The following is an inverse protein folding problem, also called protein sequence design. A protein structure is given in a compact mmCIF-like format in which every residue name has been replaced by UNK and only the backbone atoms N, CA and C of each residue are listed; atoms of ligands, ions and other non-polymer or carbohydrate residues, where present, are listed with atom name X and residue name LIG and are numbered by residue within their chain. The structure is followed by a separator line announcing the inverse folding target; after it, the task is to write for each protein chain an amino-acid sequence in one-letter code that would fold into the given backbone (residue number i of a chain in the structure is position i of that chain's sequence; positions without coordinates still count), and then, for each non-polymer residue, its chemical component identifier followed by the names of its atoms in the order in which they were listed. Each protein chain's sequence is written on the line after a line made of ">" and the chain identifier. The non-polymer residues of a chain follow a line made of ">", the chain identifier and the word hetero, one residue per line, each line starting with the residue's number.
data_IF_793594868573
#
_entry.id   IF_793594868573
#
_cell.length_a   1.000
_cell.length_b   1.000
_cell.length_c   1.000
_cell.angle_alpha   90.00
_cell.angle_beta   90.00
_cell.angle_gamma   90.00
#
_symmetry.space_group_name_H-M   'P 1'
#
loop_
_entity.id
_entity.type
_entity.pdbx_description
1 polymer ?
#
# COMPACT_ATOMS: atom_id res chain seq x y z
N UNK A 1 0.06 11.11 -24.00
CA UNK A 1 -0.69 10.98 -23.70
C UNK A 1 -1.34 10.10 -23.19
N UNK A 2 -1.81 10.14 -23.75
CA UNK A 2 -2.43 10.17 -23.46
C UNK A 2 -2.98 9.01 -22.13
N UNK A 3 -3.22 8.07 -22.01
CA UNK A 3 -3.48 7.14 -21.03
C UNK A 3 -2.53 6.85 -20.69
N UNK A 4 -1.43 7.78 -21.29
CA UNK A 4 -0.07 7.92 -20.42
C UNK A 4 -0.32 8.60 -19.33
N UNK A 5 0.30 8.49 -18.12
CA UNK A 5 -0.11 9.39 -16.98
C UNK A 5 -1.57 8.99 -16.47
N UNK A 6 -2.66 8.47 -17.21
CA UNK A 6 -3.75 8.40 -16.12
C UNK A 6 -3.67 7.73 -15.36
N UNK A 7 -3.83 8.75 -13.96
CA UNK A 7 -3.87 7.88 -12.98
C UNK A 7 -5.49 7.92 -12.31
N UNK A 8 -5.55 6.77 -11.58
CA UNK A 8 -6.26 6.23 -10.95
C UNK A 8 -7.03 7.25 -9.89
N UNK A 9 -8.29 7.32 -9.83
CA UNK A 9 -9.03 7.69 -8.48
C UNK A 9 -8.10 6.90 -7.23
N UNK A 10 -7.63 7.27 -6.29
CA UNK A 10 -7.08 6.30 -5.13
C UNK A 10 -8.52 6.81 -3.66
N UNK A 11 -9.03 5.64 -3.73
CA UNK A 11 -9.46 5.93 -2.57
C UNK A 11 -9.05 5.25 -1.28
N UNK A 12 -8.88 5.22 -0.01
CA UNK A 12 -8.54 4.75 0.82
C UNK A 12 -9.08 4.06 2.24
N UNK A 13 -9.02 2.92 2.66
CA UNK A 13 -9.68 2.26 3.96
C UNK A 13 -9.24 2.74 5.20
N UNK A 14 -10.50 3.13 6.00
CA UNK A 14 -9.82 3.53 7.64
C UNK A 14 -8.70 2.54 7.32
N UNK A 15 -8.78 1.40 7.55
CA UNK A 15 -7.79 0.60 8.39
C UNK A 15 -6.72 1.02 7.45
N UNK A 16 -6.02 1.18 6.40
CA UNK A 16 -4.92 1.41 5.92
C UNK A 16 -4.70 3.02 6.31
N UNK A 17 -5.54 3.94 6.75
CA UNK A 17 -5.41 5.11 7.37
C UNK A 17 -4.31 4.56 8.79
N UNK A 18 -5.31 3.76 9.39
CA UNK A 18 -4.85 3.56 11.01
C UNK A 18 -2.77 2.42 10.77
N UNK A 19 -2.63 1.69 9.45
CA UNK A 19 -1.94 1.38 9.28
C UNK A 19 -1.28 2.29 9.33
N UNK A 20 -1.39 3.20 8.44
CA UNK A 20 0.12 4.54 8.08
C UNK A 20 -0.23 4.88 9.46
N UNK A 21 -1.06 5.82 10.28
CA UNK A 21 -0.45 6.00 11.12
C UNK A 21 0.35 5.79 12.31
N UNK A 22 0.49 4.58 12.20
CA UNK A 22 1.08 3.47 13.30
C UNK A 22 2.25 3.89 12.82
N UNK A 23 2.68 3.84 11.51
CA UNK A 23 4.22 3.63 10.78
C UNK A 23 4.79 5.37 11.03
N UNK A 24 4.01 6.11 10.60
CA UNK A 24 4.74 7.57 9.92
C UNK A 24 4.08 8.63 10.96
N UNK A 25 5.19 9.37 11.76
CA UNK A 25 4.55 9.99 12.58
C UNK A 25 4.14 11.11 11.97
N UNK A 26 4.00 12.01 12.52
CA UNK A 26 3.41 13.72 12.17
C UNK A 26 2.36 13.92 11.37
N UNK A 27 1.47 12.99 10.63
CA UNK A 27 1.15 12.97 9.99
C UNK A 27 -0.25 13.48 10.25
N UNK A 28 -1.01 15.05 9.58
CA UNK A 28 -1.74 15.60 9.99
C UNK A 28 -3.27 15.27 9.12
N UNK A 29 -3.38 14.41 8.23
CA UNK A 29 -4.22 13.92 7.49
C UNK A 29 -3.50 12.63 6.45
N UNK A 30 -3.91 11.70 7.14
CA UNK A 30 -2.88 10.97 6.74
C UNK A 30 -3.91 9.93 5.10
N UNK A 31 -5.27 10.40 5.24
CA UNK A 31 -6.33 10.08 3.77
C UNK A 31 -5.71 10.31 2.74
N UNK A 32 -5.18 11.91 2.17
CA UNK A 32 -4.87 12.03 1.60
C UNK A 32 -3.41 12.09 1.27
N UNK A 33 -2.48 11.95 2.25
CA UNK A 33 -1.38 11.58 2.29
C UNK A 33 -0.71 10.86 1.40
N UNK A 34 -1.74 9.53 1.97
CA UNK A 34 -1.63 8.36 1.40
C UNK A 34 -2.26 8.26 -0.13
N UNK A 35 -3.16 8.92 -0.39
CA UNK A 35 -3.50 9.10 -1.65
C UNK A 35 -2.88 9.57 -2.61
N UNK A 36 -2.40 10.32 -2.12
CA UNK A 36 -0.89 11.16 -2.83
C UNK A 36 0.26 10.52 -3.53
N UNK A 37 0.91 9.72 -2.53
CA UNK A 37 1.68 9.24 -2.35
C UNK A 37 1.16 7.89 -3.37
N UNK A 38 0.10 7.67 -3.34
CA UNK A 38 0.01 6.24 -4.18
C UNK A 38 -0.34 6.62 -5.62
N UNK A 39 -0.62 7.71 -5.26
CA UNK A 39 -1.05 8.17 -7.21
C UNK A 39 0.72 8.77 -7.67
N UNK A 40 1.35 8.78 -6.85
CA UNK A 40 2.85 9.36 -7.62
C UNK A 40 3.52 7.85 -7.91
N UNK A 41 3.31 7.03 -6.55
CA UNK A 41 4.03 6.12 -7.39
C UNK A 41 3.74 5.30 -8.60
N UNK A 42 2.13 5.17 -8.33
CA UNK A 42 1.68 4.39 -9.71
C UNK A 42 2.01 4.97 -10.77
N UNK A 43 1.97 6.51 -11.22
CA UNK A 43 2.42 7.43 -12.16
C UNK A 43 4.05 7.19 -12.68
N UNK A 44 4.43 6.47 -11.46
CA UNK A 44 6.17 6.33 -11.39
C UNK A 44 6.31 4.70 -12.14
N UNK A 45 5.30 4.06 -11.96
CA UNK A 45 5.51 2.67 -12.38
C UNK A 45 5.86 2.12 -11.26
N UNK A 46 6.22 2.02 -9.96
CA UNK A 46 6.15 1.71 -8.74
C UNK A 46 5.31 0.82 -8.46
N UNK A 47 4.79 -0.55 -9.25
CA UNK A 47 3.60 -1.30 -9.27
C UNK A 47 3.76 -2.62 -9.97
N UNK A 48 3.49 -3.61 -8.54
CA UNK A 48 3.65 -5.03 -9.03
C UNK A 48 2.55 -5.60 -8.38
N UNK A 49 2.42 -6.96 -9.64
CA UNK A 49 1.01 -7.73 -9.01
C UNK A 49 1.12 -8.18 -7.79
N UNK A 50 0.11 -8.25 -7.23
CA UNK A 50 -0.38 -8.79 -5.77
C UNK A 50 -1.03 -10.09 -5.86
N UNK A 51 -1.35 -10.49 -5.12
CA UNK A 51 -2.26 -11.71 -4.69
C UNK A 51 -3.51 -11.77 -5.13
N UNK A 52 -4.16 -12.01 -6.00
CA UNK A 52 -5.58 -12.19 -6.12
C UNK A 52 -5.54 -11.02 -7.38
N UNK A 53 -6.56 -10.25 -6.97
CA UNK A 53 -6.92 -9.06 -7.86
C UNK A 53 -6.09 -7.92 -7.28
N UNK A 54 -5.54 -7.90 -6.31
CA UNK A 54 -4.51 -6.88 -6.29
C UNK A 54 -3.55 -6.50 -6.41
N UNK A 55 -2.68 -5.11 -6.05
CA UNK A 55 -1.63 -4.70 -6.86
C UNK A 55 -0.80 -4.21 -5.24
N UNK A 56 0.30 -4.25 -5.58
CA UNK A 56 1.59 -3.59 -4.72
C UNK A 56 2.07 -2.33 -5.32
N UNK A 57 1.70 -1.47 -4.42
CA UNK A 57 2.36 -0.17 -4.92
C UNK A 57 3.67 0.45 -3.86
N UNK A 58 4.63 0.95 -4.41
CA UNK A 58 5.63 0.81 -3.59
C UNK A 58 6.34 2.16 -3.25
N UNK A 59 6.11 3.13 -2.19
CA UNK A 59 6.17 4.35 -1.85
C UNK A 59 7.58 5.33 -2.74
N UNK A 60 7.69 5.83 -3.10
CA UNK A 60 8.76 6.50 -3.59
C UNK A 60 9.88 7.48 -3.00
N UNK A 61 9.01 7.85 -1.76
CA UNK A 61 10.22 8.34 -1.00
C UNK A 61 10.24 7.56 0.54
N UNK A 62 9.59 6.60 0.48
CA UNK A 62 10.06 5.32 1.85
C UNK A 62 9.81 4.08 1.01
N UNK A 63 10.93 3.76 0.54
CA UNK A 63 10.43 2.30 -0.17
C UNK A 63 10.20 0.92 0.83
N UNK A 64 10.22 0.83 1.72
CA UNK A 64 9.85 0.22 2.80
C UNK A 64 8.72 -0.16 3.30
N UNK A 65 7.85 0.73 2.65
CA UNK A 65 6.10 0.54 2.23
C UNK A 65 5.59 0.60 1.40
N UNK A 66 5.09 -0.60 1.50
CA UNK A 66 4.31 -0.89 0.38
C UNK A 66 2.50 -0.84 0.45
N UNK A 67 1.87 -0.55 -0.11
CA UNK A 67 0.48 0.00 -0.11
C UNK A 67 -0.09 -1.33 -1.31
N UNK A 68 -1.33 -2.48 -0.23
CA UNK A 68 -1.53 -3.11 -0.82
C UNK A 68 -3.00 -2.49 -1.65
N UNK A 69 -3.47 -2.31 -2.69
CA UNK A 69 -4.42 -1.84 -3.47
C UNK A 69 -5.07 -2.73 -4.55
N UNK A 70 -6.64 -2.72 -4.01
CA UNK A 70 -7.73 -3.80 -4.75
C UNK A 70 -7.48 -2.58 -6.30
N UNK A 71 -7.85 -2.93 -7.20
CA UNK A 71 -7.48 -2.18 -8.95
C UNK A 71 -8.81 -2.93 -9.34
N UNK A 72 -9.68 -1.66 -9.55
CA UNK A 72 -10.96 -1.92 -10.36
C UNK A 72 -10.63 -0.64 -11.78
N UNK A 73 -10.18 -2.08 -12.21
CA UNK A 73 -10.10 -1.32 -14.10
C UNK A 73 -10.94 -0.75 -14.66
N UNK A 74 -12.64 -1.24 -14.36
CA UNK A 74 -13.46 -0.63 -15.16
C UNK A 74 -13.68 1.13 -14.89
N UNK A 75 -13.55 1.28 -13.58
CA UNK A 75 -14.13 2.14 -13.09
C UNK A 75 -12.64 3.28 -12.50
N UNK A 76 -11.26 3.04 -13.57
CA UNK A 76 -10.36 3.13 -13.11
C UNK A 76 -9.89 3.70 -11.30
N UNK A 77 -10.19 2.98 -10.53
CA UNK A 77 -10.09 3.40 -9.54
C UNK A 77 -9.08 1.96 -8.45
N UNK A 78 -8.57 2.71 -7.88
CA UNK A 78 -7.45 1.95 -6.21
C UNK A 78 -7.94 2.11 -5.22
N UNK A 79 -8.36 1.26 -4.54
CA UNK A 79 -8.62 1.24 -2.97
C UNK A 79 -7.01 0.71 -2.34
N UNK A 80 -6.87 1.60 -2.03
CA UNK A 80 -5.86 1.41 -1.15
C UNK A 80 -6.43 0.43 0.48
N UNK A 81 -6.21 -0.97 0.07
CA UNK A 81 -6.94 -1.77 1.51
C UNK A 81 -6.08 -1.69 2.81
N UNK A 82 -4.45 -2.19 2.40
CA UNK A 82 -3.56 -2.11 3.93
C UNK A 82 -2.38 -1.57 3.63
N UNK A 83 -1.71 -1.67 4.28
CA UNK A 83 0.30 -1.07 3.58
C UNK A 83 0.48 -2.21 4.82
N UNK A 84 1.95 -1.87 4.89
CA UNK A 84 3.52 -3.16 5.66
C UNK A 84 4.26 -2.23 5.20
N UNK A 85 5.34 -2.50 6.02
CA UNK A 85 6.42 -2.04 6.07
C UNK A 85 7.11 -3.03 6.06
N UNK A 86 8.06 -3.17 4.77
CA UNK A 86 9.03 -3.93 4.37
C UNK A 86 10.28 -4.59 5.14
N UNK A 87 10.66 -5.48 5.91
CA UNK A 87 11.52 -5.42 6.74
C UNK A 87 10.62 -5.82 8.42
N UNK A 88 9.55 -5.66 8.73
CA UNK A 88 8.45 -5.58 9.62
C UNK A 88 8.59 -7.18 9.63
N UNK A 89 8.14 -7.73 10.59
CA UNK A 89 8.27 -9.56 10.82
C UNK A 89 6.69 -9.57 10.48
N UNK A 90 6.45 -9.74 9.29
CA UNK A 90 4.92 -10.36 9.34
C UNK A 90 4.27 -11.53 10.14
N UNK A 91 5.23 -11.85 9.98
CA UNK A 91 5.05 -12.95 10.50
C UNK A 91 5.35 -12.85 11.53
N UNK A 92 4.64 -12.88 11.58
CA UNK A 92 5.16 -12.96 12.40
C UNK A 92 4.54 -13.47 12.57
N UNK A 93 4.33 -14.08 12.11
CA UNK A 93 3.97 -14.27 12.58
C UNK A 93 4.77 -15.14 12.31
N UNK A 94 4.71 -15.73 12.14
CA UNK A 94 5.25 -16.51 12.32
C UNK A 94 5.92 -16.74 12.53
N UNK A 95 5.77 -16.41 13.16
CA UNK A 95 6.28 -16.47 14.15
C UNK A 95 6.09 -17.21 14.99
N UNK A 96 5.62 -17.18 14.96
CA UNK A 96 5.22 -17.86 15.10
C UNK A 96 5.35 -18.04 15.34
N UNK A 97 5.75 -18.85 14.78
CA UNK A 97 5.56 -19.79 14.72
C UNK A 97 6.39 -19.98 14.62
N UNK A 98 6.91 -19.71 14.48
CA UNK A 98 7.69 -20.16 14.32
C UNK A 98 8.49 -20.30 15.36
N UNK A 99 7.63 -20.19 16.09
CA UNK A 99 8.17 -20.02 16.92
C UNK A 99 7.80 -21.34 17.28
N UNK A 100 7.11 -21.66 17.25
CA UNK A 100 7.05 -22.40 17.28
C UNK A 100 6.80 -23.06 16.91
N UNK A 101 7.30 -23.32 16.33
CA UNK A 101 7.72 -23.96 15.40
C UNK A 101 8.97 -24.15 16.31
N UNK A 102 9.43 -23.84 16.78
CA UNK A 102 10.00 -24.25 16.99
C UNK A 102 10.16 -24.26 17.71
N UNK A 103 9.84 -24.85 17.92
CA UNK A 103 10.01 -25.40 18.79
C UNK A 103 9.94 -26.00 19.11
#
# INVERSE_FOLDING_TARGET
>A
MAGLGRTPLVAVTDHAVERYRQRVRGVLDARPEIAGRVARAWAAGAVEPGERATVRVRDLERPDIVYVCSHDRPRGELVVVTLWEEGEDPEVPKRFTDALRRR
#
